data_IF_252399784188
#
_entry.id   IF_252399784188
#
_cell.length_a   1.000
_cell.length_b   1.000
_cell.length_c   1.000
_cell.angle_alpha   90.00
_cell.angle_beta   90.00
_cell.angle_gamma   90.00
#
_symmetry.space_group_name_H-M   'P 1'
#
loop_
_entity.id
_entity.type
_entity.pdbx_description
1 polymer ?
#
# COMPACT_ATOMS: atom_id res chain seq x y z
N UNK A 1 3.44 23.71 8.33
CA UNK A 1 3.17 22.15 8.46
C UNK A 1 2.22 21.77 9.03
N UNK A 2 1.32 20.77 8.35
CA UNK A 2 0.07 20.89 8.75
C UNK A 2 0.47 19.57 10.09
N UNK A 3 0.20 19.35 10.84
CA UNK A 3 -0.01 18.17 11.97
C UNK A 3 -1.07 17.75 11.56
N UNK A 4 -0.78 16.29 11.19
CA UNK A 4 -1.93 15.36 10.99
C UNK A 4 -2.49 15.36 12.68
N UNK A 5 -4.21 15.60 12.74
CA UNK A 5 -4.33 15.07 14.07
C UNK A 5 -4.35 13.73 14.58
N UNK A 6 -3.97 13.46 15.90
CA UNK A 6 -3.74 12.36 16.77
C UNK A 6 -5.01 11.59 16.42
N UNK A 7 -4.67 10.06 16.46
CA UNK A 7 -5.75 9.54 16.37
C UNK A 7 -7.50 9.55 17.24
N UNK A 8 -6.79 9.80 18.27
CA UNK A 8 -7.80 9.94 19.75
C UNK A 8 -8.50 11.49 19.68
N UNK A 9 -8.07 12.71 19.08
CA UNK A 9 -8.04 13.56 18.37
C UNK A 9 -9.31 13.43 17.77
N UNK A 10 -9.07 12.51 16.70
CA UNK A 10 -10.38 12.35 15.32
C UNK A 10 -10.93 11.71 16.22
N UNK A 11 -11.02 10.73 16.99
CA UNK A 11 -12.40 9.51 17.52
C UNK A 11 -13.23 11.17 18.32
N UNK A 12 -12.42 11.58 19.48
CA UNK A 12 -13.17 12.46 20.51
C UNK A 12 -14.73 13.33 19.38
N UNK A 13 -14.51 13.72 18.01
CA UNK A 13 -15.25 14.54 17.38
C UNK A 13 -16.51 13.76 16.99
N UNK A 14 -17.54 14.81 17.35
CA UNK A 14 -18.97 13.88 17.10
C UNK A 14 -19.15 13.67 15.67
N UNK A 15 -19.84 12.81 15.76
CA UNK A 15 -20.54 12.91 14.09
C UNK A 15 -21.27 13.57 13.45
N UNK A 16 -21.94 14.81 14.18
CA UNK A 16 -22.71 15.93 13.53
C UNK A 16 -21.60 16.99 13.24
N UNK A 17 -19.91 16.80 13.75
CA UNK A 17 -18.78 17.99 13.06
C UNK A 17 -18.62 17.02 11.79
N UNK A 18 -18.59 16.06 12.02
CA UNK A 18 -18.40 15.19 10.86
C UNK A 18 -18.92 16.03 9.42
N UNK A 19 -20.07 15.13 9.67
CA UNK A 19 -20.46 16.06 8.47
C UNK A 19 -20.85 17.30 8.27
N UNK A 20 -20.58 18.23 8.71
CA UNK A 20 -20.55 19.79 8.33
C UNK A 20 -18.89 20.20 7.99
N UNK A 21 -18.20 19.54 8.53
CA UNK A 21 -16.90 19.19 7.71
C UNK A 21 -16.23 18.71 6.84
N UNK A 22 -17.29 17.49 6.34
CA UNK A 22 -17.07 17.05 4.99
C UNK A 22 -18.36 17.82 3.80
N UNK A 23 -18.99 18.50 4.08
CA UNK A 23 -19.75 19.86 3.80
C UNK A 23 -18.95 20.69 3.36
N UNK A 24 -18.12 21.60 3.77
CA UNK A 24 -17.49 22.64 3.74
C UNK A 24 -15.91 22.37 3.01
N UNK A 25 -15.58 20.40 2.97
CA UNK A 25 -14.31 20.14 2.55
C UNK A 25 -15.01 20.13 0.72
N UNK A 26 -16.19 19.52 0.64
CA UNK A 26 -16.72 19.38 -0.90
C UNK A 26 -17.52 20.76 -1.21
N UNK A 27 -18.01 21.68 -1.24
CA UNK A 27 -18.56 22.91 -1.18
C UNK A 27 -18.55 23.21 -2.33
N UNK A 28 -16.71 23.39 -2.69
CA UNK A 28 -16.68 23.73 -4.72
C UNK A 28 -16.52 22.69 -5.31
N UNK A 29 -17.07 21.49 -4.77
CA UNK A 29 -17.37 20.60 -5.98
C UNK A 29 -18.36 20.33 -7.20
N UNK A 30 -18.34 20.13 -7.91
CA UNK A 30 -19.08 20.36 -9.02
C UNK A 30 -19.82 18.70 -8.97
N UNK A 31 -19.38 17.51 -7.96
CA UNK A 31 -19.66 16.38 -8.19
C UNK A 31 -20.75 16.60 -7.26
N UNK A 32 -21.40 14.89 -7.30
CA UNK A 32 -22.29 14.55 -6.11
C UNK A 32 -22.15 14.21 -4.89
N UNK A 33 -20.87 14.73 -4.23
CA UNK A 33 -20.16 14.34 -2.87
C UNK A 33 -21.42 15.24 -2.00
N UNK A 34 -21.65 16.63 -1.79
CA UNK A 34 -22.50 17.31 -1.12
C UNK A 34 -23.88 16.62 -1.22
N UNK A 35 -24.55 16.06 -2.55
CA UNK A 35 -25.98 14.84 -2.10
C UNK A 35 -25.41 13.92 -1.34
N UNK A 36 -24.65 13.32 -1.42
CA UNK A 36 -24.16 11.73 -0.68
C UNK A 36 -24.35 12.12 0.55
N UNK A 37 -23.41 13.25 0.87
CA UNK A 37 -23.38 13.84 2.08
C UNK A 37 -24.61 13.84 3.02
N UNK A 38 -25.22 14.67 2.14
CA UNK A 38 -26.60 14.86 2.67
C UNK A 38 -27.53 14.13 2.86
N UNK A 39 -28.00 13.31 2.01
CA UNK A 39 -28.49 12.17 2.04
C UNK A 39 -27.62 10.44 2.83
N UNK A 40 -27.00 10.79 3.39
CA UNK A 40 -26.31 9.50 4.29
C UNK A 40 -26.55 9.80 5.73
N UNK A 41 -27.72 8.48 6.02
CA UNK A 41 -27.99 9.16 7.71
C UNK A 41 -26.77 9.15 8.84
N UNK A 42 -25.78 8.03 8.47
CA UNK A 42 -24.57 7.69 9.35
C UNK A 42 -23.81 8.33 8.80
N UNK A 43 -22.81 8.51 9.57
CA UNK A 43 -21.56 9.20 9.04
C UNK A 43 -20.45 8.81 10.30
N UNK A 44 -19.58 7.83 9.92
CA UNK A 44 -18.50 7.08 11.01
C UNK A 44 -17.08 8.50 11.23
N UNK A 45 -16.72 7.89 12.24
CA UNK A 45 -15.38 8.99 12.36
C UNK A 45 -14.42 8.19 11.02
N UNK A 46 -13.67 8.75 11.05
CA UNK A 46 -12.68 8.28 10.17
C UNK A 46 -11.88 7.52 10.69
N UNK A 47 -11.17 6.40 10.29
CA UNK A 47 -10.20 5.70 10.80
C UNK A 47 -8.50 6.37 10.41
N UNK A 48 -7.33 5.86 11.23
CA UNK A 48 -6.27 6.38 11.08
C UNK A 48 -6.12 5.06 9.86
N UNK A 49 -5.41 5.24 8.65
CA UNK A 49 -4.55 4.67 8.05
C UNK A 49 -3.19 4.14 8.09
N UNK A 50 -2.85 3.23 8.55
CA UNK A 50 -1.35 3.19 8.40
C UNK A 50 -0.46 1.94 7.52
N UNK A 51 0.22 2.37 7.40
CA UNK A 51 1.13 1.72 6.41
C UNK A 51 3.02 1.43 7.60
N UNK A 52 3.50 0.17 6.73
CA UNK A 52 4.25 -0.89 7.00
C UNK A 52 5.62 -0.32 6.21
N UNK A 53 6.69 0.71 6.42
CA UNK A 53 7.33 1.17 5.36
C UNK A 53 8.57 0.25 5.38
N UNK A 54 9.09 -0.31 6.65
CA UNK A 54 10.02 -1.86 6.38
C UNK A 54 10.00 -2.83 7.50
N UNK A 55 9.29 -3.72 7.63
CA UNK A 55 9.44 -4.97 7.83
C UNK A 55 10.72 -5.61 8.70
N UNK A 56 11.93 -5.79 9.04
CA UNK A 56 13.04 -6.66 8.74
C UNK A 56 12.81 -7.56 8.64
N UNK A 57 12.35 -8.66 9.74
CA UNK A 57 12.08 -10.36 9.61
C UNK A 57 10.86 -10.21 9.42
N UNK A 58 10.45 -10.93 8.72
CA UNK A 58 9.46 -11.79 7.80
C UNK A 58 9.01 -13.23 8.38
N UNK A 59 10.40 -13.76 8.63
CA UNK A 59 10.42 -15.37 9.18
C UNK A 59 10.82 -15.41 9.94
N UNK A 60 10.92 -16.42 11.59
CA UNK A 60 11.53 -17.53 12.05
C UNK A 60 12.00 -18.70 11.57
N UNK A 61 12.33 -19.86 11.93
CA UNK A 61 12.33 -21.33 11.85
C UNK A 61 11.31 -21.83 10.81
N UNK A 62 9.81 -21.31 12.20
CA UNK A 62 8.68 -21.96 11.75
C UNK A 62 7.47 -21.55 11.29
N UNK A 63 7.92 -19.99 11.13
CA UNK A 63 6.61 -19.34 11.08
C UNK A 63 6.67 -17.95 10.22
N UNK A 64 5.95 -17.52 9.16
CA UNK A 64 6.17 -16.41 8.32
C UNK A 64 5.06 -15.32 8.18
N UNK A 65 5.23 -14.48 8.43
CA UNK A 65 4.04 -13.34 8.20
C UNK A 65 4.36 -13.01 6.75
N UNK A 66 2.73 -12.47 6.20
CA UNK A 66 2.58 -12.12 4.51
C UNK A 66 1.27 -10.91 4.69
N UNK A 67 1.43 -10.65 3.91
CA UNK A 67 0.51 -9.62 3.29
C UNK A 67 1.02 -8.20 4.49
N UNK A 68 -0.50 -8.16 4.76
CA UNK A 68 -0.58 -6.38 5.72
C UNK A 68 0.38 -6.31 6.85
N UNK A 69 0.28 -8.17 7.62
CA UNK A 69 1.49 -8.25 8.40
C UNK A 69 2.71 -7.94 8.22
N UNK A 70 3.27 -8.04 7.12
CA UNK A 70 4.47 -7.80 6.54
C UNK A 70 5.11 -6.57 5.72
N UNK A 71 3.55 -5.76 5.33
CA UNK A 71 3.88 -5.10 4.47
C UNK A 71 2.71 -3.76 4.11
N UNK A 72 1.99 -3.60 5.42
CA UNK A 72 0.43 -2.93 5.23
C UNK A 72 1.00 -1.64 4.36
N UNK A 73 0.33 -1.50 3.57
CA UNK A 73 0.20 -0.14 2.41
C UNK A 73 -1.23 0.38 2.19
N UNK A 74 -0.67 1.84 2.08
CA UNK A 74 -1.83 3.01 2.14
C UNK A 74 -3.27 2.47 1.16
N UNK A 75 -4.15 2.36 1.31
CA UNK A 75 -5.04 2.21 0.47
C UNK A 75 -5.14 2.99 -1.01
N UNK A 76 -4.60 4.07 -1.00
CA UNK A 76 -4.05 5.03 -2.32
C UNK A 76 -3.19 4.31 -3.25
N UNK A 77 -2.59 2.95 -2.53
CA UNK A 77 -1.65 2.08 -3.38
C UNK A 77 -2.63 1.45 -4.40
N UNK A 78 -3.96 1.06 -3.61
CA UNK A 78 -4.79 -0.03 -4.80
C UNK A 78 -3.75 -1.55 -4.38
N UNK A 79 -3.01 -1.30 -4.23
CA UNK A 79 -2.36 -2.95 -4.24
C UNK A 79 -2.72 -3.81 -3.30
N UNK A 80 -2.96 -3.91 -1.88
CA UNK A 80 -2.63 -4.49 -0.44
C UNK A 80 -2.93 -6.10 -0.70
N UNK A 81 -4.37 -5.87 -1.36
CA UNK A 81 -5.19 -7.54 -1.76
C UNK A 81 -4.05 -8.27 -2.78
N UNK A 82 -3.72 -7.54 -4.07
CA UNK A 82 -3.00 -8.36 -4.62
C UNK A 82 -1.68 -8.67 -4.11
N UNK A 83 -0.53 -7.74 -3.52
CA UNK A 83 0.24 -8.52 -2.85
C UNK A 83 0.10 -9.31 -1.68
N UNK A 84 -0.60 -9.28 -1.17
CA UNK A 84 -0.80 -10.43 -0.35
C UNK A 84 -1.20 -11.89 -1.22
N UNK A 85 -1.61 -11.83 -2.24
CA UNK A 85 -1.67 -13.21 -3.32
C UNK A 85 -0.82 -13.39 -4.14
N UNK A 86 0.55 -12.34 -4.17
CA UNK A 86 1.63 -12.41 -4.69
C UNK A 86 2.30 -13.28 -3.59
N UNK A 87 2.42 -12.98 -2.45
CA UNK A 87 3.04 -13.42 -1.19
C UNK A 87 2.71 -14.89 -1.20
N UNK A 88 1.27 -15.03 -1.29
CA UNK A 88 0.83 -16.55 -1.36
C UNK A 88 1.57 -17.69 -1.90
N UNK A 89 1.45 -17.19 -3.11
CA UNK A 89 1.44 -17.87 -4.45
C UNK A 89 3.36 -17.88 -4.78
N UNK A 90 4.30 -16.84 -4.34
CA UNK A 90 5.31 -16.78 -3.82
C UNK A 90 6.10 -17.73 -2.85
N UNK A 91 5.73 -17.56 -1.79
CA UNK A 91 5.54 -18.75 -0.52
C UNK A 91 5.53 -20.15 -1.19
N UNK A 92 4.09 -20.67 -1.15
CA UNK A 92 3.93 -21.87 -2.02
C UNK A 92 4.69 -22.36 -3.08
N UNK A 93 5.84 -21.91 -4.36
CA UNK A 93 7.18 -22.02 -5.15
C UNK A 93 8.09 -22.15 -4.27
N UNK A 94 8.24 -21.62 -2.79
CA UNK A 94 9.56 -21.63 -1.83
C UNK A 94 9.27 -23.20 -1.52
N UNK A 95 8.21 -23.14 -0.58
CA UNK A 95 7.76 -24.59 -0.36
C UNK A 95 7.56 -25.84 -0.92
N UNK A 96 7.66 -25.46 -2.35
CA UNK A 96 7.47 -26.75 -3.15
C UNK A 96 8.93 -27.04 -3.59
N UNK A 97 10.08 -25.99 -3.88
CA UNK A 97 11.01 -25.92 -4.71
C UNK A 97 12.28 -26.35 -3.43
N UNK A 98 11.84 -25.35 -1.84
CA UNK A 98 13.28 -25.56 -1.30
C UNK A 98 12.55 -26.89 -0.10
N UNK A 99 13.53 -27.54 -0.24
CA UNK A 99 13.06 -28.98 0.80
C UNK A 99 12.85 -28.43 2.64
N UNK A 100 14.21 -27.38 2.78
CA UNK A 100 14.48 -27.07 4.11
C UNK A 100 13.49 -25.86 4.44
N UNK A 101 12.65 -25.79 5.33
CA UNK A 101 11.84 -25.12 5.48
C UNK A 101 12.41 -23.65 5.98
N UNK A 102 13.52 -23.25 6.86
CA UNK A 102 14.42 -22.50 7.20
C UNK A 102 14.55 -20.81 6.12
N UNK A 103 15.59 -21.78 4.90
CA UNK A 103 15.72 -21.60 3.66
C UNK A 103 15.02 -21.28 2.53
N UNK A 104 13.58 -21.63 2.50
CA UNK A 104 12.50 -21.84 1.61
C UNK A 104 11.72 -20.32 2.40
N UNK A 105 11.59 -20.29 3.21
CA UNK A 105 10.95 -18.54 4.23
C UNK A 105 11.77 -17.91 3.79
N UNK A 106 13.26 -17.83 4.04
CA UNK A 106 14.55 -17.14 3.59
C UNK A 106 14.29 -16.54 2.09
N UNK A 107 13.93 -17.47 1.35
CA UNK A 107 13.99 -16.95 -0.19
C UNK A 107 12.74 -16.71 -0.40
N UNK A 108 11.55 -16.65 0.13
CA UNK A 108 10.18 -15.89 0.29
C UNK A 108 10.56 -14.80 0.63
N UNK A 109 10.83 -14.29 1.68
CA UNK A 109 11.42 -12.84 1.87
C UNK A 109 12.47 -12.28 1.27
N UNK A 110 13.51 -13.08 0.48
CA UNK A 110 14.16 -12.58 -0.76
C UNK A 110 13.85 -11.80 -1.85
N UNK A 111 12.65 -12.42 -2.46
CA UNK A 111 12.47 -12.45 -3.48
C UNK A 111 11.29 -11.26 -3.01
N UNK A 112 10.24 -11.21 -2.11
CA UNK A 112 9.58 -10.09 -2.40
C UNK A 112 9.22 -9.15 -1.47
N UNK A 113 10.60 -8.69 -0.91
CA UNK A 113 11.23 -7.65 -0.51
C UNK A 113 11.08 -6.31 -0.95
N UNK A 114 11.97 -6.39 -1.88
CA UNK A 114 12.10 -5.38 -3.09
C UNK A 114 10.88 -4.64 -4.28
N UNK A 115 10.02 -5.71 -4.27
CA UNK A 115 8.84 -4.90 -5.06
C UNK A 115 7.78 -4.92 -4.20
N UNK A 116 7.72 -5.27 -2.76
CA UNK A 116 6.71 -4.79 -1.19
C UNK A 116 7.43 -3.15 -1.04
N UNK A 117 8.71 -3.49 -0.47
CA UNK A 117 8.93 -2.08 0.05
C UNK A 117 8.61 -0.76 -1.11
N UNK A 118 8.85 -0.86 -2.65
CA UNK A 118 8.44 -0.40 -3.37
C UNK A 118 7.37 0.11 -3.57
N UNK A 119 6.31 -0.99 -3.39
CA UNK A 119 5.09 -0.45 -4.00
C UNK A 119 4.21 0.06 -2.31
N UNK A 120 4.70 -0.03 -1.55
CA UNK A 120 4.29 0.57 -0.34
C UNK A 120 5.02 2.43 -0.85
N UNK A 121 5.92 1.86 -0.99
CA UNK A 121 6.62 3.68 -1.35
C UNK A 121 5.92 4.36 -2.08
N UNK A 122 5.49 3.61 -3.03
CA UNK A 122 4.77 4.14 -4.25
C UNK A 122 2.96 4.56 -3.32
N UNK A 123 2.74 3.69 -2.68
CA UNK A 123 1.18 4.17 -1.96
C UNK A 123 1.38 5.65 -1.00
N UNK A 124 2.35 5.61 -0.62
CA UNK A 124 3.19 6.79 0.40
C UNK A 124 3.17 7.99 -0.12
N UNK A 125 3.45 7.84 -1.49
CA UNK A 125 4.16 9.24 -2.21
C UNK A 125 2.42 9.63 -3.11
N UNK A 126 1.45 8.54 -3.47
CA UNK A 126 0.00 9.28 -3.63
C UNK A 126 -0.76 9.37 -2.68
N UNK A 127 -0.38 9.10 -1.24
CA UNK A 127 -1.21 9.80 -0.51
C UNK A 127 -0.57 10.81 0.95
N UNK A 128 0.44 10.86 0.05
CA UNK A 128 1.26 12.35 0.47
C UNK A 128 0.53 13.72 -0.01
N UNK A 129 -0.47 13.88 0.41
CA UNK A 129 -1.47 15.41 0.11
C UNK A 129 -0.82 16.81 0.02
N UNK A 130 0.52 16.75 -0.30
CA UNK A 130 1.02 18.27 -1.12
C UNK A 130 -0.51 18.47 -1.54
N UNK A 131 -0.94 19.25 -1.29
CA UNK A 131 -1.90 20.43 -1.96
C UNK A 131 -1.30 21.06 -2.87
N UNK A 132 -0.95 21.09 -4.28
CA UNK A 132 -0.88 21.96 -4.99
C UNK A 132 -1.95 22.61 -5.17
N UNK A 133 -1.91 24.20 -5.31
CA UNK A 133 -2.65 25.23 -5.09
C UNK A 133 -3.77 24.80 -6.46
N UNK A 134 -4.65 25.12 -6.76
CA UNK A 134 -5.77 23.96 -7.76
C UNK A 134 -5.52 25.30 -9.31
N UNK A 135 -5.17 26.19 -9.05
CA UNK A 135 -4.88 26.77 -10.33
C UNK A 135 -3.39 26.05 -10.82
N UNK A 136 -2.18 26.03 -10.26
CA UNK A 136 -1.36 25.21 -10.76
C UNK A 136 -1.53 23.88 -10.78
N UNK A 137 -2.21 22.86 -9.98
CA UNK A 137 -2.70 21.83 -10.40
C UNK A 137 -3.53 21.64 -11.54
N UNK A 138 -4.81 22.46 -11.95
CA UNK A 138 -5.36 22.30 -13.20
C UNK A 138 -4.65 23.05 -14.61
N UNK A 139 -3.38 23.67 -13.96
CA UNK A 139 -3.05 24.28 -15.21
C UNK A 139 -2.00 22.72 -15.99
N UNK A 140 -1.45 22.15 -14.65
CA UNK A 140 0.00 21.37 -14.57
C UNK A 140 -0.68 20.02 -14.97
N UNK A 141 -1.84 19.65 -14.62
CA UNK A 141 -2.16 18.07 -14.65
C UNK A 141 -2.32 17.54 -15.56
N UNK A 142 -2.96 18.12 -16.76
CA UNK A 142 -3.18 17.47 -18.14
C UNK A 142 -1.54 17.05 -19.05
N UNK A 143 -0.68 18.11 -18.41
CA UNK A 143 0.49 17.66 -19.40
C UNK A 143 1.32 16.63 -18.62
N UNK A 144 1.13 16.50 -16.98
CA UNK A 144 1.83 15.49 -16.22
C UNK A 144 0.84 14.21 -16.39
N UNK A 145 -0.39 14.20 -16.64
CA UNK A 145 -1.31 12.69 -16.81
C UNK A 145 -0.57 12.78 -18.20
N UNK A 146 -0.61 13.42 -19.48
CA UNK A 146 -0.43 12.88 -20.80
C UNK A 146 1.17 12.49 -20.26
N UNK A 147 1.97 12.93 -20.17
CA UNK A 147 3.54 12.44 -19.85
C UNK A 147 4.10 11.35 -19.15
N UNK A 148 3.50 10.78 -17.66
CA UNK A 148 3.86 10.59 -17.00
C UNK A 148 2.44 9.31 -16.63
N UNK A 149 1.45 9.65 -16.87
CA UNK A 149 -0.14 8.98 -15.98
C UNK A 149 -0.13 7.29 -17.39
N UNK A 150 0.84 7.34 -18.05
CA UNK A 150 0.99 5.78 -19.01
C UNK A 150 0.91 4.79 -18.64
N UNK A 151 -0.28 3.25 -19.31
CA UNK A 151 -0.05 2.42 -18.89
C UNK A 151 1.73 1.75 -18.48
N UNK A 152 2.33 2.55 -19.54
CA UNK A 152 3.46 1.85 -19.62
C UNK A 152 4.46 2.08 -18.28
N UNK A 153 4.26 3.19 -17.37
CA UNK A 153 5.03 4.21 -16.20
C UNK A 153 4.30 3.19 -15.11
N UNK A 154 3.07 2.54 -15.38
CA UNK A 154 2.51 1.74 -14.19
C UNK A 154 2.76 0.30 -14.26
N UNK A 155 3.11 -0.05 -16.00
CA UNK A 155 3.20 -2.04 -15.16
C UNK A 155 3.83 -2.43 -14.43
N UNK A 156 4.95 -2.16 -13.88
CA UNK A 156 5.81 -2.44 -13.53
C UNK A 156 5.41 -2.96 -11.54
N UNK A 157 4.04 -2.29 -11.58
CA UNK A 157 3.10 -2.39 -10.64
C UNK A 157 2.04 -3.21 -11.10
N UNK A 158 1.33 -3.11 -11.73
CA UNK A 158 -0.01 -3.84 -12.73
C UNK A 158 0.00 -5.05 -13.25
N UNK A 159 1.20 -4.95 -13.86
CA UNK A 159 1.53 -6.19 -15.08
C UNK A 159 2.78 -6.99 -14.36
N UNK A 160 2.73 -7.43 -13.44
CA UNK A 160 3.83 -8.01 -12.26
C UNK A 160 2.96 -9.34 -12.20
N UNK A 161 3.39 -10.54 -13.22
CA UNK A 161 3.25 -11.56 -13.58
C UNK A 161 3.75 -12.76 -12.55
N UNK A 162 3.39 -13.93 -11.79
CA UNK A 162 4.57 -14.61 -11.22
C UNK A 162 3.94 -16.03 -12.16
N UNK A 163 5.20 -16.85 -12.72
CA UNK A 163 4.98 -18.11 -13.32
C UNK A 163 5.16 -18.86 -12.00
N UNK A 164 4.16 -19.76 -11.80
CA UNK A 164 4.19 -20.66 -10.58
C UNK A 164 4.88 -22.01 -11.09
N UNK A 165 5.21 -22.54 -12.20
CA UNK A 165 5.45 -23.74 -12.45
C UNK A 165 6.74 -23.68 -12.82
N UNK A 166 7.47 -22.06 -12.94
CA UNK A 166 9.26 -22.10 -13.12
C UNK A 166 9.59 -22.10 -11.83
N UNK A 167 11.07 -23.29 -11.73
CA UNK A 167 11.71 -23.14 -10.42
C UNK A 167 11.81 -21.77 -9.55
N UNK A 168 12.37 -22.15 -8.28
CA UNK A 168 12.72 -21.18 -7.12
C UNK A 168 14.29 -20.97 -7.67
N UNK A 169 14.93 -20.01 -7.71
CA UNK A 169 16.53 -19.66 -7.82
C UNK A 169 16.72 -19.20 -6.53
N UNK A 170 17.38 -20.06 -5.49
CA UNK A 170 17.88 -19.88 -4.57
C UNK A 170 19.05 -19.23 -4.75
N UNK A 171 19.61 -18.80 -5.58
CA UNK A 171 20.82 -17.82 -5.33
C UNK A 171 21.64 -18.47 -4.72
N UNK A 172 22.91 -17.89 -4.79
CA UNK A 172 24.23 -18.75 -3.45
C UNK A 172 23.20 -18.41 -2.48
N UNK A 173 23.38 -18.96 -1.17
CA UNK A 173 23.38 -19.36 -0.27
C UNK A 173 24.33 -19.17 0.84
N UNK A 174 23.94 -17.50 1.14
CA UNK A 174 24.79 -16.47 2.05
C UNK A 174 24.97 -17.68 3.35
N UNK A 175 26.60 -17.71 3.20
CA UNK A 175 27.60 -18.14 4.29
C UNK A 175 26.69 -17.01 5.67
N UNK A 176 25.88 -17.93 6.71
CA UNK A 176 25.68 -17.26 8.04
C UNK A 176 26.88 -16.63 9.03
N UNK A 177 27.05 -15.53 8.80
CA UNK A 177 27.72 -14.96 9.66
C UNK A 177 27.86 -15.89 11.02
N UNK A 178 29.03 -16.58 11.43
CA UNK A 178 28.80 -16.87 12.70
C UNK A 178 29.64 -15.96 13.12
N UNK A 179 28.83 -15.24 14.08
CA UNK A 179 29.38 -14.33 15.02
C UNK A 179 29.08 -14.23 16.46
#
# INVERSE_FOLDING_TARGET
>A
MRTEPEPAELAAIPPSAWRARLERLFARDAGPALELIATTEHIFAPWGTYDLRTVPHWHSARAVIIGDAAHATSPSSGQGASMAIEDAVTLARCLRDIPESATALQSYQRLRRDRVERVVQQGRRNGSGKAIGAIVRDAMLPLVLRRFATPQSQAWMFDHRIDFDAPVDVGPVGQTDRS
#
